data_IF_301768119471
#
_entry.id   IF_301768119471
#
_cell.length_a   1.000
_cell.length_b   1.000
_cell.length_c   1.000
_cell.angle_alpha   90.00
_cell.angle_beta   90.00
_cell.angle_gamma   90.00
#
_symmetry.space_group_name_H-M   'P 1'
#
loop_
_entity.id
_entity.type
_entity.pdbx_description
1 polymer ?
#
# COMPACT_ATOMS: atom_id res chain seq x y z
N UNK A 1 11.45 19.05 -11.40
CA UNK A 1 11.16 18.31 -11.46
C UNK A 1 10.22 18.16 -9.74
N UNK A 2 9.16 17.28 -10.17
CA UNK A 2 8.68 17.23 -8.58
C UNK A 2 9.66 16.00 -7.76
N UNK A 3 10.05 16.41 -6.65
CA UNK A 3 11.07 15.85 -5.71
C UNK A 3 10.39 14.65 -5.46
N UNK A 4 10.65 13.28 -6.03
CA UNK A 4 9.95 11.82 -6.02
C UNK A 4 10.33 11.53 -7.87
N UNK A 5 9.89 11.61 -8.62
CA UNK A 5 10.05 10.90 -9.72
C UNK A 5 11.08 10.10 -10.30
N UNK A 6 11.53 9.02 -10.27
CA UNK A 6 12.64 8.63 -11.05
C UNK A 6 12.19 8.75 -12.20
N UNK A 7 12.71 8.84 -13.50
CA UNK A 7 12.67 8.93 -14.89
C UNK A 7 12.38 7.71 -15.56
N UNK A 8 11.47 7.92 -15.89
CA UNK A 8 10.67 6.65 -17.17
C UNK A 8 9.81 5.75 -16.16
N UNK A 9 9.13 6.12 -14.46
CA UNK A 9 8.20 5.97 -13.76
C UNK A 9 7.26 6.44 -14.11
N UNK A 10 5.76 5.43 -13.83
CA UNK A 10 4.61 5.66 -14.33
C UNK A 10 3.62 4.45 -13.45
N UNK A 11 3.03 5.10 -12.85
CA UNK A 11 1.85 3.99 -11.95
C UNK A 11 0.93 3.25 -13.37
N UNK A 12 0.77 2.16 -12.72
CA UNK A 12 -0.31 1.63 -13.29
C UNK A 12 -1.88 2.52 -13.53
N UNK A 13 -2.44 2.52 -14.49
CA UNK A 13 -3.82 3.49 -14.35
C UNK A 13 -5.00 2.64 -13.48
N UNK A 14 -4.81 1.17 -13.12
CA UNK A 14 -5.87 0.81 -12.06
C UNK A 14 -5.31 0.40 -10.90
N UNK A 15 -4.05 0.73 -10.27
CA UNK A 15 -3.25 1.23 -9.18
C UNK A 15 -3.85 3.24 -8.86
N UNK A 16 -3.30 3.53 -10.06
CA UNK A 16 -4.30 5.18 -10.10
C UNK A 16 -5.41 4.82 -9.22
N UNK A 17 -6.38 4.70 -10.38
CA UNK A 17 -8.11 4.67 -10.15
C UNK A 17 -8.60 4.16 -8.85
N UNK A 18 -7.81 3.00 -8.65
CA UNK A 18 -8.06 2.40 -7.01
C UNK A 18 -7.72 2.75 -5.84
N UNK A 19 -6.82 3.51 -5.77
CA UNK A 19 -6.27 4.30 -4.23
C UNK A 19 -5.72 5.83 -4.74
N UNK A 20 -5.68 6.48 -3.54
CA UNK A 20 -5.12 7.64 -3.38
C UNK A 20 -3.60 8.07 -2.87
N UNK A 21 -2.81 8.64 -3.16
CA UNK A 21 -1.35 8.86 -3.42
C UNK A 21 -1.55 9.14 -2.27
N UNK A 22 -0.50 9.01 -1.14
CA UNK A 22 -0.82 9.59 0.30
C UNK A 22 0.54 10.08 0.28
N UNK A 23 1.97 9.94 -0.27
CA UNK A 23 3.17 10.46 -0.17
C UNK A 23 4.40 9.83 -0.54
N UNK A 24 5.36 10.54 -1.04
CA UNK A 24 6.77 9.50 -1.20
C UNK A 24 7.32 9.27 -0.59
N UNK A 25 8.29 7.56 -0.03
CA UNK A 25 9.22 7.66 0.82
C UNK A 25 10.24 7.99 -0.05
N UNK A 26 11.33 6.94 0.29
CA UNK A 26 12.67 6.44 -0.26
C UNK A 26 12.69 6.14 -1.78
N UNK A 27 12.24 4.83 -1.76
CA UNK A 27 11.92 3.99 -3.01
C UNK A 27 10.54 3.80 -3.33
N UNK A 28 9.44 3.73 -2.42
CA UNK A 28 7.88 3.56 -3.07
C UNK A 28 7.16 5.11 -3.14
N UNK A 29 6.25 5.18 -3.51
CA UNK A 29 5.03 5.74 -3.46
C UNK A 29 4.12 5.25 -2.78
N UNK A 30 3.43 5.79 -1.75
CA UNK A 30 2.72 5.36 -0.51
C UNK A 30 1.48 5.51 -0.76
N UNK A 31 0.15 4.40 -1.26
CA UNK A 31 -0.70 4.87 -1.84
C UNK A 31 -2.29 4.03 -0.46
N UNK A 32 -3.00 5.02 -0.31
CA UNK A 32 -4.23 3.93 0.56
C UNK A 32 -5.61 3.72 -0.71
N UNK A 33 -5.51 2.08 -0.24
CA UNK A 33 -6.66 1.51 -1.33
C UNK A 33 -8.16 2.08 -1.14
N UNK A 34 -8.71 2.36 -2.10
CA UNK A 34 -10.09 2.98 -1.53
C UNK A 34 -11.08 2.02 -1.27
N UNK A 35 -10.67 1.42 -0.45
CA UNK A 35 -11.68 0.54 0.34
C UNK A 35 -11.61 0.30 1.65
N UNK A 36 -12.48 1.16 2.05
CA UNK A 36 -13.02 1.61 3.75
C UNK A 36 -13.19 0.26 4.60
N UNK A 37 -13.62 -0.70 3.62
CA UNK A 37 -13.68 -2.53 4.90
C UNK A 37 -12.45 -2.79 5.53
N UNK A 38 -11.17 -2.39 4.97
CA UNK A 38 -10.06 -2.20 5.50
C UNK A 38 -9.15 -1.21 5.82
N UNK A 39 -8.30 -0.67 6.77
CA UNK A 39 -7.23 0.19 7.14
C UNK A 39 -6.17 -0.78 6.02
N UNK A 40 -5.82 -0.06 4.31
CA UNK A 40 -5.18 -0.95 3.41
C UNK A 40 -3.87 0.04 2.93
N UNK A 41 -3.11 -0.09 2.98
CA UNK A 41 -1.89 0.58 2.72
C UNK A 41 -1.49 -0.41 1.41
N UNK A 42 -0.64 0.65 0.36
CA UNK A 42 0.12 0.00 -0.90
C UNK A 42 1.42 0.69 -1.31
N UNK A 43 2.04 -0.25 -0.96
CA UNK A 43 3.32 0.94 -1.73
C UNK A 43 3.99 0.02 -3.20
N UNK A 44 4.42 1.11 -3.77
CA UNK A 44 4.77 0.90 -5.06
C UNK A 44 6.10 1.62 -5.53
N UNK A 45 6.91 0.67 -5.54
CA UNK A 45 8.61 1.09 -6.18
C UNK A 45 8.53 1.55 -7.15
N UNK A 46 9.43 2.48 -7.02
CA UNK A 46 9.82 3.35 -8.47
C UNK A 46 10.70 3.11 -8.86
N UNK A 47 10.50 1.45 -9.58
CA UNK A 47 11.53 0.74 -10.30
C UNK A 47 10.50 0.44 -12.00
N UNK A 48 10.64 1.10 -12.90
CA UNK A 48 10.25 1.14 -13.83
C UNK A 48 10.33 -0.42 -14.52
N UNK A 49 9.36 -0.86 -15.17
CA UNK A 49 9.27 -2.69 -15.52
C UNK A 49 9.51 -3.34 -14.18
N UNK A 50 9.46 -3.04 -12.97
CA UNK A 50 9.71 -4.37 -12.33
C UNK A 50 8.74 -5.26 -11.76
N UNK A 51 7.87 -6.02 -11.91
CA UNK A 51 6.82 -6.91 -11.25
C UNK A 51 6.99 -7.53 -10.27
N UNK A 52 8.06 -8.23 -9.88
CA UNK A 52 8.48 -9.66 -8.81
C UNK A 52 9.53 -8.31 -7.94
N UNK A 53 9.68 -8.93 -6.71
CA UNK A 53 10.52 -7.71 -5.99
C UNK A 53 12.18 -8.30 -6.54
N UNK A 54 12.35 -9.52 -6.66
CA UNK A 54 13.53 -10.18 -6.86
C UNK A 54 14.01 -9.57 -8.73
N UNK A 55 13.04 -8.57 -9.45
CA UNK A 55 13.65 -8.12 -10.61
C UNK A 55 14.67 -6.96 -10.50
N UNK A 56 14.30 -6.08 -8.53
CA UNK A 56 14.77 -5.04 -7.80
C UNK A 56 16.39 -5.49 -7.74
N UNK A 57 17.06 -4.59 -7.50
CA UNK A 57 18.36 -4.85 -6.98
C UNK A 57 18.46 -5.28 -5.57
N UNK A 58 19.55 -6.15 -5.28
CA UNK A 58 19.31 -6.61 -3.71
C UNK A 58 19.57 -5.05 -2.86
N UNK A 59 19.84 -3.84 -3.00
CA UNK A 59 19.52 -2.52 -2.04
C UNK A 59 17.89 -2.13 -1.84
N UNK A 60 17.54 -2.16 -3.27
CA UNK A 60 16.08 -1.69 -3.47
C UNK A 60 15.24 -2.85 -2.80
N UNK A 61 15.86 -4.21 -2.76
CA UNK A 61 15.05 -5.44 -1.95
C UNK A 61 15.06 -5.07 -0.25
N UNK A 62 16.19 -4.62 0.01
CA UNK A 62 16.68 -4.61 1.32
C UNK A 62 15.78 -3.11 1.74
N UNK A 63 15.55 -1.89 0.85
CA UNK A 63 14.71 -0.67 0.99
C UNK A 63 13.06 -1.23 0.91
N UNK A 64 12.87 -2.13 0.20
CA UNK A 64 11.18 -2.27 0.43
C UNK A 64 10.96 -3.14 1.61
N UNK A 65 12.07 -3.58 1.81
CA UNK A 65 11.62 -4.67 3.70
C UNK A 65 11.68 -3.57 4.33
N UNK A 66 12.61 -2.44 4.22
CA UNK A 66 12.70 -1.53 5.45
C UNK A 66 11.24 -0.26 5.57
N UNK A 67 11.03 -0.09 4.30
CA UNK A 67 9.82 0.57 3.79
C UNK A 67 8.66 -0.18 4.58
N UNK A 68 8.39 -1.39 3.94
CA UNK A 68 7.21 -2.33 4.11
C UNK A 68 7.00 -2.18 5.79
N UNK A 69 8.05 -2.28 6.59
CA UNK A 69 8.17 -3.04 7.45
C UNK A 69 7.66 -1.09 8.64
N UNK A 70 8.17 -0.09 8.34
CA UNK A 70 8.01 0.66 8.47
C UNK A 70 6.81 0.87 8.49
N UNK A 71 6.35 0.90 7.31
CA UNK A 71 4.10 1.51 7.14
C UNK A 71 3.91 0.58 7.88
N UNK A 72 4.02 -1.06 7.87
CA UNK A 72 3.14 -2.22 8.60
C UNK A 72 3.06 -1.60 10.25
N UNK A 73 4.06 -1.35 10.92
CA UNK A 73 4.25 -0.51 12.28
C UNK A 73 3.50 0.58 12.92
N UNK A 74 3.53 1.73 11.49
CA UNK A 74 2.62 3.00 11.84
C UNK A 74 1.57 2.14 11.46
N UNK A 75 1.02 1.64 10.66
CA UNK A 75 -0.34 1.25 10.45
C UNK A 75 -0.88 0.83 11.67
N UNK A 76 -0.30 0.07 12.34
CA UNK A 76 -0.69 -1.07 13.30
C UNK A 76 -0.98 -0.27 14.40
N UNK A 77 -0.24 0.73 15.08
CA UNK A 77 0.17 1.85 15.86
C UNK A 77 -1.13 2.98 15.71
N UNK A 78 -1.92 3.67 14.97
CA UNK A 78 -2.72 3.95 14.30
C UNK A 78 -4.12 3.37 13.94
N UNK A 79 -4.14 1.96 13.91
CA UNK A 79 -5.24 1.79 14.05
C UNK A 79 -5.54 0.71 15.14
N UNK A 80 -4.97 0.33 16.24
CA UNK A 80 -5.07 -0.82 16.85
C UNK A 80 -5.10 -1.90 16.49
N UNK A 81 -5.28 -2.54 15.32
CA UNK A 81 -5.30 -4.01 14.87
C UNK A 81 -4.34 -5.04 15.22
N UNK A 82 -5.54 -6.06 15.37
CA UNK A 82 -4.68 -7.55 15.68
C UNK A 82 -3.96 -8.04 14.80
N UNK A 83 -3.57 -7.80 13.68
CA UNK A 83 -2.44 -8.17 12.81
C UNK A 83 -2.42 -7.59 12.17
N UNK A 84 -1.16 -7.10 11.36
CA UNK A 84 -0.79 -6.95 9.61
C UNK A 84 -0.62 -8.01 8.52
N UNK A 85 -1.17 -7.90 7.33
CA UNK A 85 -1.35 -8.65 6.58
C UNK A 85 -0.45 -7.67 5.82
N UNK A 86 0.39 -8.68 4.87
CA UNK A 86 1.67 -8.06 3.50
C UNK A 86 1.53 -9.03 2.73
N UNK A 87 1.58 -8.27 1.18
CA UNK A 87 1.50 -9.37 0.23
C UNK A 87 2.15 -8.57 -0.64
N UNK A 88 2.94 -9.34 -2.22
CA UNK A 88 3.36 -9.06 -2.98
C UNK A 88 2.44 -9.70 -4.03
N UNK A 89 1.61 -9.69 -4.82
CA UNK A 89 0.41 -10.55 -5.31
C UNK A 89 0.86 -10.40 -6.79
N UNK A 90 0.38 -9.18 -7.57
CA UNK A 90 0.74 -9.12 -9.17
C UNK A 90 -0.36 -9.53 -9.87
N UNK A 91 -1.30 -10.50 -9.95
CA UNK A 91 -2.08 -11.36 -10.60
C UNK A 91 -3.07 -10.67 -11.61
N UNK A 92 -3.61 -9.49 -10.79
CA UNK A 92 -4.19 -8.33 -11.97
C UNK A 92 -3.53 -7.61 -12.50
N UNK A 93 -2.68 -6.39 -11.46
CA UNK A 93 -1.59 -5.76 -11.85
C UNK A 93 0.19 -6.13 -11.83
N UNK A 94 0.23 -6.38 -12.71
CA UNK A 94 1.81 -6.55 -13.11
C UNK A 94 2.77 -5.56 -12.26
N UNK A 95 2.81 -3.91 -12.55
CA UNK A 95 3.41 -3.45 -12.05
C UNK A 95 3.83 -3.82 -10.48
N UNK A 96 4.83 -4.19 -9.88
CA UNK A 96 5.48 -4.54 -8.39
C UNK A 96 4.63 -3.66 -7.79
N UNK A 97 4.20 -3.89 -6.82
CA UNK A 97 3.00 -3.44 -5.50
C UNK A 97 3.27 -4.40 -4.46
N UNK A 98 3.26 -4.08 -2.80
CA UNK A 98 2.93 -4.46 -1.71
C UNK A 98 2.18 -3.95 -1.15
N UNK A 99 0.92 -4.85 -0.56
CA UNK A 99 -0.23 -4.21 -0.01
C UNK A 99 0.55 -4.64 1.47
N UNK A 100 0.03 -3.78 2.83
CA UNK A 100 -0.22 -3.58 3.64
C UNK A 100 -1.30 -3.23 4.34
N UNK A 101 -1.81 -4.19 5.00
CA UNK A 101 -3.58 -4.16 5.66
C UNK A 101 -3.40 -4.45 6.98
N UNK A 102 -4.10 -3.77 7.96
CA UNK A 102 -5.00 -3.59 9.49
C UNK A 102 -5.91 -5.06 9.58
N UNK A 103 -5.58 -5.86 9.60
CA UNK A 103 -6.74 -6.85 10.50
C UNK A 103 -7.35 -6.83 11.52
N UNK A 104 -8.56 -7.45 12.29
CA UNK A 104 -8.48 -7.85 13.58
C UNK A 104 -10.01 -8.76 13.53
N UNK A 105 -10.44 -9.57 14.91
CA UNK A 105 -11.28 -10.43 14.24
C UNK A 105 -12.52 -9.65 14.61
N UNK A 106 -12.92 -10.18 13.26
CA UNK A 106 -14.76 -9.82 13.08
C UNK A 106 -14.99 -8.77 11.99
N UNK A 107 -13.80 -8.34 11.34
CA UNK A 107 -13.30 -8.02 10.37
C UNK A 107 -14.15 -8.58 8.77
N UNK A 108 -14.67 -7.97 7.94
CA UNK A 108 -14.78 -8.54 6.30
C UNK A 108 -13.79 -9.63 6.04
N UNK A 109 -14.08 -11.16 5.97
CA UNK A 109 -13.60 -12.06 5.48
C UNK A 109 -12.44 -12.24 6.68
N UNK A 110 -12.19 -12.41 8.01
CA UNK A 110 -11.78 -12.74 8.89
C UNK A 110 -12.08 -14.56 9.04
N UNK A 111 -10.92 -14.96 8.78
CA UNK A 111 -9.24 -15.09 8.47
C UNK A 111 -9.05 -15.40 7.71
N UNK A 112 -10.08 -15.28 6.72
CA UNK A 112 -9.06 -15.26 5.49
C UNK A 112 -8.74 -14.08 4.62
N UNK A 113 -8.10 -14.13 3.52
CA UNK A 113 -7.39 -13.14 2.73
C UNK A 113 -8.48 -12.03 2.31
N UNK A 114 -8.17 -10.37 1.83
CA UNK A 114 -8.90 -9.38 1.79
C UNK A 114 -9.57 -9.40 0.15
N UNK A 115 -8.33 -10.33 -0.64
CA UNK A 115 -8.23 -10.25 -1.84
C UNK A 115 -9.27 -11.02 -2.68
N UNK A 116 -9.87 -10.11 -3.35
CA UNK A 116 -11.29 -11.40 -3.98
C UNK A 116 -12.75 -11.23 -2.92
N UNK A 117 -12.23 -10.25 -1.82
CA UNK A 117 -13.55 -10.63 -0.77
C UNK A 117 -14.49 -9.70 -0.99
N UNK A 118 -16.11 -9.97 -1.33
CA UNK A 118 -17.01 -9.05 -1.88
C UNK A 118 -16.92 -7.95 -2.81
N UNK A 119 -17.82 -6.91 -2.45
CA UNK A 119 -17.38 -5.77 -3.48
C UNK A 119 -16.63 -4.88 -2.16
N UNK A 120 -15.67 -3.57 -3.44
CA UNK A 120 -15.42 -2.90 -2.74
C UNK A 120 -16.44 -1.45 -1.73
N UNK A 121 -15.99 -0.72 -1.02
CA UNK A 121 -17.31 -0.12 -0.31
C UNK A 121 -16.17 1.41 -0.72
N UNK A 122 -16.15 2.31 -1.28
CA UNK A 122 -15.12 3.06 -1.48
C UNK A 122 -15.15 4.22 -0.10
N UNK A 123 -14.07 5.01 0.28
CA UNK A 123 -14.38 6.22 1.48
C UNK A 123 -15.13 7.03 0.97
N UNK A 124 -15.79 7.75 2.25
CA UNK A 124 -16.09 9.29 1.86
C UNK A 124 -14.57 9.91 1.86
N UNK A 125 -15.03 10.89 0.79
CA UNK A 125 -13.25 11.85 0.37
C UNK A 125 -13.14 12.46 1.69
N UNK A 126 -13.81 12.77 3.02
CA UNK A 126 -13.28 13.16 4.12
C UNK A 126 -12.84 12.44 5.14
N UNK A 127 -13.10 10.98 4.94
CA UNK A 127 -12.77 10.17 5.50
C UNK A 127 -11.40 9.44 5.28
N UNK A 128 -11.32 9.41 3.66
CA UNK A 128 -9.93 8.72 3.27
C UNK A 128 -8.72 10.11 3.65
N UNK A 129 -9.33 11.00 3.50
CA UNK A 129 -7.94 12.39 3.86
C UNK A 129 -7.75 12.38 4.84
N UNK A 130 -8.92 11.94 6.32
CA UNK A 130 -8.47 11.98 8.01
C UNK A 130 -7.51 10.73 7.97
N UNK A 131 -7.99 9.59 7.51
CA UNK A 131 -7.02 8.47 7.49
C UNK A 131 -5.33 8.77 6.72
N UNK A 132 -5.08 9.28 5.98
CA UNK A 132 -3.86 9.66 5.50
C UNK A 132 -3.27 10.35 6.17
N UNK A 133 -4.01 11.89 6.58
CA UNK A 133 -3.28 12.65 7.48
C UNK A 133 -2.95 12.01 9.22
N UNK A 134 -3.47 10.88 8.93
CA UNK A 134 -3.09 10.54 11.06
C UNK A 134 -1.78 9.08 10.31
N UNK A 135 -1.57 8.52 9.31
CA UNK A 135 -0.84 7.78 8.75
C UNK A 135 0.05 8.37 8.21
N UNK A 136 0.47 9.62 7.82
CA UNK A 136 1.54 10.77 7.56
C UNK A 136 2.09 11.01 8.98
N UNK A 137 1.47 11.40 9.98
CA UNK A 137 1.68 11.71 11.31
C UNK A 137 2.40 10.58 12.11
N UNK A 138 2.41 9.25 12.17
CA UNK A 138 2.16 8.07 12.49
C UNK A 138 3.83 7.80 11.75
N UNK A 139 4.42 7.92 10.61
CA UNK A 139 5.88 7.71 9.89
C UNK A 139 6.17 8.78 10.45
#
# INVERSE_FOLDING_TARGET
>A
MLPGLKAGFTLDSRLEADSEQLMWLGLCELRVMNDSRWPWLILVPQRPGAEEIHDMTPLDQAMLTFETNMVAQALKRTTGCTKINTGALGNIVRQLHVHVIARSEGDPGWPGPVWGHGMREPYERSGIRQFAQQIKAAL
#
